data_IF_891498102532
#
_entry.id   IF_891498102532
#
_cell.length_a   1.000
_cell.length_b   1.000
_cell.length_c   1.000
_cell.angle_alpha   90.00
_cell.angle_beta   90.00
_cell.angle_gamma   90.00
#
_symmetry.space_group_name_H-M   'P 1'
#
loop_
_entity.id
_entity.type
_entity.pdbx_description
1 polymer ?
#
# COMPACT_ATOMS: atom_id res chain seq x y z
N UNK A 1 7.18 -27.76 -16.25
CA UNK A 1 7.15 -27.03 -15.23
C UNK A 1 7.11 -25.57 -15.61
N UNK A 2 5.77 -24.82 -15.29
CA UNK A 2 6.07 -23.75 -15.65
C UNK A 2 6.50 -22.63 -14.72
N UNK A 3 8.14 -22.48 -14.61
CA UNK A 3 8.58 -21.18 -13.83
C UNK A 3 8.46 -20.27 -14.63
N UNK A 4 6.96 -19.62 -14.44
CA UNK A 4 7.05 -18.10 -14.47
C UNK A 4 6.13 -17.37 -13.50
N UNK A 5 6.62 -17.32 -12.14
CA UNK A 5 7.66 -16.60 -11.41
C UNK A 5 7.63 -15.33 -12.28
N UNK A 6 6.23 -14.31 -12.03
CA UNK A 6 5.58 -12.99 -12.05
C UNK A 6 7.00 -11.95 -11.37
N UNK A 7 8.44 -11.76 -11.30
CA UNK A 7 9.04 -10.73 -10.87
C UNK A 7 8.91 -9.50 -10.82
N UNK A 8 8.09 -9.15 -11.83
CA UNK A 8 7.45 -7.93 -12.09
C UNK A 8 6.52 -7.52 -11.37
N UNK A 9 5.30 -8.62 -11.27
CA UNK A 9 3.97 -8.35 -9.97
C UNK A 9 5.07 -8.65 -9.11
N UNK A 10 5.53 -9.19 -8.37
CA UNK A 10 6.45 -8.75 -6.63
C UNK A 10 6.85 -7.79 -6.68
N UNK A 11 7.57 -7.40 -7.40
CA UNK A 11 8.62 -6.09 -7.64
C UNK A 11 7.49 -4.58 -7.47
N UNK A 12 6.49 -4.84 -8.08
CA UNK A 12 5.61 -3.77 -7.79
C UNK A 12 4.82 -3.83 -6.96
N UNK A 13 4.26 -4.90 -6.47
CA UNK A 13 3.94 -5.18 -4.79
C UNK A 13 4.39 -4.63 -4.06
N UNK A 14 6.18 -4.76 -3.86
CA UNK A 14 6.82 -3.74 -2.63
C UNK A 14 7.20 -2.51 -2.83
N UNK A 15 7.30 -1.96 -4.06
CA UNK A 15 7.04 -0.96 -4.75
C UNK A 15 5.90 0.11 -4.06
N UNK A 16 4.97 -0.50 -4.33
CA UNK A 16 3.79 -0.20 -3.86
C UNK A 16 3.37 -0.12 -2.39
N UNK A 17 3.66 -0.99 -1.80
CA UNK A 17 3.72 -1.05 -0.59
C UNK A 17 4.90 -0.05 0.16
N UNK A 18 6.27 0.17 -0.45
CA UNK A 18 7.12 1.08 -0.11
C UNK A 18 6.51 2.55 -0.36
N UNK A 19 5.68 2.62 -1.52
CA UNK A 19 5.07 3.82 -1.36
C UNK A 19 3.92 4.14 -0.02
N UNK A 20 3.25 3.47 0.08
CA UNK A 20 2.12 3.77 1.33
C UNK A 20 2.74 3.99 2.39
N UNK A 21 3.67 2.81 2.49
CA UNK A 21 4.63 3.36 4.24
C UNK A 21 5.56 4.71 4.39
N UNK A 22 5.94 4.92 2.88
CA UNK A 22 6.31 6.53 2.87
C UNK A 22 5.87 7.63 3.17
N UNK A 23 4.25 7.69 2.47
CA UNK A 23 3.28 8.59 2.37
C UNK A 23 2.93 8.67 4.09
N UNK A 24 2.49 7.46 4.46
CA UNK A 24 2.17 7.52 5.97
C UNK A 24 3.10 7.86 7.04
N UNK A 25 4.49 7.95 6.74
CA UNK A 25 5.54 8.54 6.98
C UNK A 25 5.76 10.19 7.15
N UNK A 26 5.64 10.37 5.29
CA UNK A 26 5.69 11.78 5.14
C UNK A 26 4.28 12.62 5.76
N UNK A 27 3.53 12.34 5.47
CA UNK A 27 1.66 12.58 6.78
C UNK A 27 2.38 12.63 8.04
N UNK A 28 2.68 12.12 8.63
CA UNK A 28 2.93 11.52 10.29
C UNK A 28 3.64 12.47 10.58
N UNK A 29 5.02 13.10 9.84
CA UNK A 29 5.82 14.20 10.02
C UNK A 29 5.42 15.77 9.81
N UNK A 30 5.22 15.56 8.70
CA UNK A 30 4.70 17.08 8.54
C UNK A 30 3.21 17.14 9.17
N UNK A 31 2.67 16.67 9.84
CA UNK A 31 0.95 17.04 9.98
C UNK A 31 0.20 17.32 8.87
N UNK A 32 -1.17 17.87 9.25
CA UNK A 32 -2.38 18.00 8.45
C UNK A 32 -1.66 19.58 7.49
N UNK A 33 -2.03 19.22 6.06
CA UNK A 33 -1.82 19.89 4.67
C UNK A 33 -2.74 21.02 4.84
N UNK A 34 -1.74 22.91 5.70
CA UNK A 34 -2.34 23.39 5.53
C UNK A 34 -2.40 24.32 4.11
N UNK A 35 -3.51 24.87 3.96
CA UNK A 35 -4.00 25.72 2.73
C UNK A 35 -4.26 25.03 1.18
N UNK A 36 -4.18 23.50 1.19
CA UNK A 36 -4.62 22.77 0.07
C UNK A 36 -6.47 23.07 -0.77
N UNK A 37 -6.78 23.38 -1.96
CA UNK A 37 -7.78 23.65 -2.02
C UNK A 37 -8.70 22.23 -2.35
N UNK A 38 -10.43 22.32 -2.00
CA UNK A 38 -10.79 21.03 -1.91
C UNK A 38 -10.57 20.48 -2.92
N UNK A 39 -10.67 20.65 -4.35
CA UNK A 39 -10.14 19.77 -5.62
C UNK A 39 -8.94 18.99 -4.79
N UNK A 40 -8.34 19.57 -4.85
CA UNK A 40 -6.05 19.22 -4.44
C UNK A 40 -6.77 17.62 -3.10
N UNK A 41 -7.19 18.16 -2.29
CA UNK A 41 -7.94 16.76 -0.79
C UNK A 41 -9.12 16.02 -1.14
N UNK A 42 -9.56 15.87 -2.55
CA UNK A 42 -10.17 14.95 -3.18
C UNK A 42 -8.95 14.15 -3.84
N UNK A 43 -8.50 14.93 -4.54
CA UNK A 43 -7.31 13.83 -5.52
C UNK A 43 -6.42 13.18 -4.83
N UNK A 44 -5.89 13.78 -3.52
CA UNK A 44 -5.15 12.92 -2.47
C UNK A 44 -6.01 11.84 -2.03
N UNK A 45 -7.31 11.68 -1.45
CA UNK A 45 -7.61 10.59 -1.09
C UNK A 45 -8.03 9.45 -1.99
N UNK A 46 -8.33 10.06 -3.14
CA UNK A 46 -8.58 9.36 -4.47
C UNK A 46 -7.09 8.28 -4.63
N UNK A 47 -6.23 9.47 -4.57
CA UNK A 47 -4.69 8.43 -4.84
C UNK A 47 -4.46 7.39 -3.56
N UNK A 48 -4.42 7.85 -2.19
CA UNK A 48 -3.94 7.18 -1.09
C UNK A 48 -5.12 5.69 -1.20
N UNK A 49 -6.13 6.32 -1.66
CA UNK A 49 -7.75 4.60 -1.66
C UNK A 49 -7.03 3.69 -2.93
N UNK A 50 -6.78 4.41 -4.17
CA UNK A 50 -6.27 3.08 -5.37
C UNK A 50 -5.21 2.72 -4.40
N UNK A 51 -4.10 3.48 -4.07
CA UNK A 51 -2.77 2.96 -3.44
C UNK A 51 -2.84 1.50 -2.68
N UNK A 52 -3.97 2.16 -1.65
CA UNK A 52 -4.47 0.55 -0.43
C UNK A 52 -5.57 -0.11 -1.43
N UNK A 53 -6.09 0.04 -2.24
CA UNK A 53 -6.88 -1.19 -3.23
C UNK A 53 -5.86 -2.13 -3.91
N UNK A 54 -4.60 -1.24 -4.33
CA UNK A 54 -4.04 -1.80 -5.39
C UNK A 54 -2.92 -2.75 -4.16
N UNK A 55 -2.60 -2.50 -3.12
CA UNK A 55 -2.13 -3.39 -1.60
C UNK A 55 -3.06 -4.25 -1.55
N UNK A 56 -4.11 -3.83 -1.26
CA UNK A 56 -5.24 -5.88 -0.89
C UNK A 56 -5.46 -6.38 -2.31
N UNK A 57 -5.21 -5.94 -3.74
CA UNK A 57 -5.19 -6.61 -4.93
C UNK A 57 -3.90 -7.30 -4.83
N UNK A 58 -3.02 -6.98 -4.51
CA UNK A 58 -2.03 -7.92 -4.23
C UNK A 58 -1.40 -8.91 -3.58
N UNK A 59 -1.89 -8.40 -2.48
CA UNK A 59 -2.41 -9.28 -1.05
C UNK A 59 -3.22 -10.60 -1.72
N UNK A 60 -4.12 -10.70 -1.76
CA UNK A 60 -5.20 -11.35 -2.52
C UNK A 60 -4.36 -12.50 -4.01
N UNK A 61 -3.73 -11.06 -4.73
CA UNK A 61 -3.26 -12.15 -5.79
C UNK A 61 -1.71 -12.70 -5.50
N UNK A 62 -0.94 -12.26 -4.49
CA UNK A 62 0.48 -13.02 -4.50
C UNK A 62 0.10 -13.95 -3.52
N UNK A 63 -0.90 -14.33 -2.17
CA UNK A 63 -0.97 -15.48 -1.77
C UNK A 63 -0.77 -16.62 -2.70
N UNK A 64 -1.08 -16.97 -3.38
CA UNK A 64 -1.15 -18.37 -4.47
C UNK A 64 0.14 -18.48 -5.03
N UNK A 65 0.68 -17.31 -5.38
CA UNK A 65 2.21 -17.52 -6.37
C UNK A 65 3.31 -17.23 -5.26
N UNK A 66 3.21 -17.61 -3.76
CA UNK A 66 4.17 -17.81 -2.89
C UNK A 66 4.20 -19.08 -1.99
N UNK A 67 3.17 -19.94 -2.75
CA UNK A 67 3.07 -20.96 -1.98
C UNK A 67 4.33 -21.85 -2.71
N UNK A 68 5.30 -22.64 -1.59
CA UNK A 68 6.28 -23.48 -1.32
C UNK A 68 7.37 -22.56 -1.49
N UNK A 69 7.27 -21.13 -1.28
CA UNK A 69 8.41 -20.16 -0.65
C UNK A 69 8.15 -20.36 0.42
N UNK A 70 8.29 -20.93 1.57
CA UNK A 70 8.56 -20.54 2.57
C UNK A 70 8.53 -19.09 3.68
N UNK A 71 10.30 -19.16 3.18
CA UNK A 71 10.62 -17.61 3.28
C UNK A 71 10.03 -16.46 3.02
N UNK A 72 9.68 -16.43 1.61
CA UNK A 72 8.92 -15.32 0.89
C UNK A 72 7.37 -14.77 1.13
N UNK A 73 6.75 -15.92 1.31
CA UNK A 73 5.27 -16.12 2.19
C UNK A 73 5.13 -15.22 2.83
N UNK A 74 5.95 -15.33 4.20
CA UNK A 74 5.83 -14.53 5.13
C UNK A 74 6.29 -13.29 4.95
N UNK A 75 7.01 -12.86 4.31
CA UNK A 75 7.98 -11.51 4.36
C UNK A 75 6.73 -10.46 3.55
N UNK A 76 6.65 -11.42 2.22
CA UNK A 76 5.00 -10.65 1.12
C UNK A 76 4.25 -10.19 2.16
N UNK A 77 3.52 -11.18 2.71
CA UNK A 77 2.65 -10.93 3.57
C UNK A 77 2.53 -9.68 4.81
N UNK A 78 3.51 -9.77 5.52
CA UNK A 78 4.12 -8.70 5.92
C UNK A 78 4.10 -7.68 5.61
N UNK A 79 4.75 -7.51 4.43
CA UNK A 79 5.15 -5.93 3.82
C UNK A 79 3.58 -5.36 3.23
N UNK A 80 3.10 -6.34 2.72
CA UNK A 80 1.77 -6.17 2.17
C UNK A 80 0.36 -5.62 3.20
N UNK A 81 0.79 -6.16 4.31
CA UNK A 81 0.15 -6.20 5.38
C UNK A 81 0.50 -4.57 6.48
N UNK A 82 1.57 -4.13 6.27
CA UNK A 82 2.20 -3.13 6.81
C UNK A 82 1.70 -1.61 6.07
N UNK A 83 1.55 -2.34 4.15
CA UNK A 83 1.23 -1.33 3.62
C UNK A 83 0.00 -0.98 3.56
N UNK A 84 -1.06 -1.92 4.14
CA UNK A 84 -2.63 -2.05 4.00
C UNK A 84 -2.55 -1.26 5.43
N UNK A 85 -2.25 -1.61 6.65
CA UNK A 85 -2.15 -0.87 7.69
C UNK A 85 -2.02 1.11 7.67
N UNK A 86 -1.03 0.95 6.96
CA UNK A 86 -0.53 2.65 6.56
C UNK A 86 -1.41 3.29 5.86
N UNK A 87 -1.91 2.87 4.49
CA UNK A 87 -2.75 3.09 3.52
C UNK A 87 -4.31 3.62 4.51
N UNK A 88 -5.03 2.54 5.31
CA UNK A 88 -6.25 2.60 5.80
C UNK A 88 -5.81 3.74 6.99
N UNK A 89 -4.83 3.96 7.67
CA UNK A 89 -4.79 5.67 8.38
C UNK A 89 -4.10 6.41 7.95
N UNK A 90 -3.97 6.50 6.94
CA UNK A 90 -3.85 7.58 5.59
C UNK A 90 -5.47 8.18 5.46
N UNK A 91 -6.17 7.12 4.67
CA UNK A 91 -7.60 7.53 4.42
C UNK A 91 -8.27 7.60 6.00
N UNK A 92 -8.13 7.13 7.04
CA UNK A 92 -8.92 7.81 8.17
C UNK A 92 -8.23 9.47 8.66
N UNK A 93 -7.11 9.48 8.38
CA UNK A 93 -6.89 10.91 8.89
C UNK A 93 -7.56 11.49 7.14
N UNK A 94 -7.08 11.62 6.26
CA UNK A 94 -8.18 12.22 4.97
C UNK A 94 -9.44 12.56 4.96
N UNK A 95 -10.38 11.66 5.99
CA UNK A 95 -11.51 11.46 6.77
C UNK A 95 -11.89 12.42 7.49
N UNK A 96 -10.95 12.71 8.36
CA UNK A 96 -10.96 13.90 10.07
C UNK A 96 -11.29 12.66 10.60
N UNK A 97 -11.39 11.32 10.83
CA UNK A 97 -10.95 10.39 11.76
C UNK A 97 -10.45 10.68 12.91
N UNK A 98 -9.09 10.68 12.26
CA UNK A 98 -7.87 10.85 13.37
C UNK A 98 -7.23 12.27 12.87
#
# INVERSE_FOLDING_TARGET
>A
MRESRDPAGWRLAMLTSAALVGLALHAALTGPEIGMTPPEIAMARIFHAALTGLAIFWLWRLGPLTEGRETRKPLTAFVLGLAIFAGSGLLARDFGII
#
